data_IF_571984887975
#
_entry.id   IF_571984887975
#
_cell.length_a   1.000
_cell.length_b   1.000
_cell.length_c   1.000
_cell.angle_alpha   90.00
_cell.angle_beta   90.00
_cell.angle_gamma   90.00
#
_symmetry.space_group_name_H-M   'P 1'
#
loop_
_entity.id
_entity.type
_entity.pdbx_description
1 polymer ?
#
# COMPACT_ATOMS: atom_id res chain seq x y z
N UNK A 1 8.68 -4.60 -13.38
CA UNK A 1 9.69 -2.96 -13.40
C UNK A 1 11.58 -3.24 -13.22
N UNK A 2 11.50 -3.96 -12.21
CA UNK A 2 12.99 -5.39 -11.96
C UNK A 2 13.42 -5.37 -13.59
N UNK A 3 12.85 -6.23 -14.10
CA UNK A 3 13.51 -7.17 -15.51
C UNK A 3 13.41 -5.05 -16.23
N UNK A 4 12.82 -4.36 -16.36
CA UNK A 4 13.49 -3.58 -17.16
C UNK A 4 14.26 -2.46 -16.40
N UNK A 5 15.33 -2.59 -15.45
CA UNK A 5 15.98 -2.47 -14.69
C UNK A 5 15.61 -0.37 -14.55
N UNK A 6 14.33 -0.52 -13.48
CA UNK A 6 13.64 0.97 -13.60
C UNK A 6 14.49 1.57 -12.18
N UNK A 7 14.83 2.21 -12.52
CA UNK A 7 15.46 3.35 -11.64
C UNK A 7 15.16 3.73 -10.44
N UNK A 8 14.37 4.15 -10.33
CA UNK A 8 14.02 5.18 -9.31
C UNK A 8 12.65 4.43 -8.67
N UNK A 9 12.11 5.07 -7.41
CA UNK A 9 11.31 4.59 -6.68
C UNK A 9 9.26 4.67 -7.18
N UNK A 10 9.22 3.56 -6.95
CA UNK A 10 7.49 3.63 -6.92
C UNK A 10 6.66 3.42 -5.91
N UNK A 11 5.27 3.64 -5.61
CA UNK A 11 3.84 3.69 -5.29
C UNK A 11 3.02 3.26 -5.75
N UNK A 12 2.95 2.37 -5.97
CA UNK A 12 1.15 1.86 -6.49
C UNK A 12 0.45 2.19 -5.49
N UNK A 13 -1.00 2.00 -5.44
CA UNK A 13 -1.86 1.99 -4.32
C UNK A 13 -2.09 1.00 -3.85
N UNK A 14 -2.50 1.01 -2.62
CA UNK A 14 -2.79 -0.26 -1.96
C UNK A 14 -4.21 0.12 -1.08
N UNK A 15 -4.53 0.98 -1.31
CA UNK A 15 -6.34 1.31 -1.13
C UNK A 15 -6.75 2.19 -1.91
N UNK A 16 -7.59 1.86 -2.38
CA UNK A 16 -8.54 2.06 -3.39
C UNK A 16 -9.99 3.33 -2.60
N UNK A 17 -9.52 4.27 -3.23
CA UNK A 17 -10.41 5.53 -2.56
C UNK A 17 -11.62 6.14 -3.02
N UNK A 18 -12.00 5.18 -3.54
CA UNK A 18 -12.93 5.54 -4.57
C UNK A 18 -14.26 4.13 -3.79
N UNK A 19 -13.64 3.59 -3.45
CA UNK A 19 -14.66 2.74 -2.18
C UNK A 19 -14.87 3.29 -0.90
N UNK A 20 -16.06 3.11 -0.56
CA UNK A 20 -16.30 3.60 0.95
C UNK A 20 -15.90 2.20 2.17
N UNK A 21 -15.50 1.10 1.55
CA UNK A 21 -14.86 0.09 1.70
C UNK A 21 -13.65 0.00 2.84
N UNK A 22 -13.42 -0.26 4.05
CA UNK A 22 -12.51 -0.03 4.32
C UNK A 22 -11.18 -1.73 4.55
N UNK A 23 -10.34 -1.54 3.61
CA UNK A 23 -9.74 -2.55 3.67
C UNK A 23 -9.09 -3.43 4.51
N UNK A 24 -8.83 -4.78 4.58
CA UNK A 24 -8.68 -5.42 5.68
C UNK A 24 -6.65 -5.34 5.98
N UNK A 25 -6.36 -5.08 6.79
CA UNK A 25 -4.86 -5.60 6.76
C UNK A 25 -4.09 -6.07 5.70
N UNK A 26 -5.29 -7.49 5.79
CA UNK A 26 -4.42 -9.05 5.30
C UNK A 26 -4.62 -8.70 3.54
N UNK A 27 -5.64 -7.88 3.09
CA UNK A 27 -5.71 -7.67 1.61
C UNK A 27 -4.46 -6.71 1.19
N UNK A 28 -4.29 -5.37 2.30
CA UNK A 28 -2.94 -5.13 1.62
C UNK A 28 -2.11 -5.27 1.68
N UNK A 29 -1.50 -6.24 2.76
CA UNK A 29 -0.17 -7.17 3.04
C UNK A 29 -0.37 -8.08 2.04
N UNK A 30 -1.19 -8.78 1.32
CA UNK A 30 -1.04 -9.60 -0.24
C UNK A 30 -0.94 -8.81 -1.06
N UNK A 31 -0.96 -7.63 -1.32
CA UNK A 31 -1.06 -7.07 -2.43
C UNK A 31 0.38 -6.35 -2.53
N UNK A 32 1.04 -5.71 -1.31
CA UNK A 32 2.71 -5.35 -1.08
C UNK A 32 3.26 -6.70 -0.88
N UNK A 33 3.05 -7.49 -1.21
CA UNK A 33 4.18 -9.21 -1.26
C UNK A 33 4.13 -9.65 -2.76
N UNK A 34 3.25 -9.16 -3.68
CA UNK A 34 3.20 -8.88 -4.73
C UNK A 34 3.55 -8.11 -5.26
N UNK A 35 3.66 -6.43 -5.22
CA UNK A 35 4.35 -5.94 -5.66
C UNK A 35 5.86 -5.74 -5.68
N UNK A 36 6.34 -6.62 -4.09
CA UNK A 36 8.00 -6.95 -3.85
C UNK A 36 8.36 -7.93 -4.61
N UNK A 37 7.89 -8.88 -4.95
CA UNK A 37 8.33 -9.41 -5.98
C UNK A 37 8.59 -8.80 -7.19
N UNK A 38 7.87 -8.09 -7.31
CA UNK A 38 8.59 -7.12 -8.69
C UNK A 38 9.01 -6.06 -8.66
N UNK A 39 9.39 -5.56 -8.20
CA UNK A 39 10.05 -4.09 -7.34
C UNK A 39 10.86 -4.45 -5.76
N UNK A 40 12.53 -4.17 -5.59
CA UNK A 40 13.23 -3.85 -4.50
C UNK A 40 12.69 -3.50 -3.70
N UNK A 41 12.29 -3.82 -2.12
CA UNK A 41 11.90 -3.10 -1.23
C UNK A 41 12.36 -1.71 -0.72
N UNK A 42 13.38 -1.19 -0.88
CA UNK A 42 13.83 0.00 -0.94
C UNK A 42 13.38 0.91 -1.77
N UNK A 43 12.93 0.50 -3.17
CA UNK A 43 12.08 1.18 -3.92
C UNK A 43 10.60 1.18 -3.53
N UNK A 44 10.36 0.22 -3.19
CA UNK A 44 8.57 0.47 -2.90
C UNK A 44 8.10 1.59 -1.72
N UNK A 45 7.04 2.06 -2.00
CA UNK A 45 6.69 3.29 -1.32
C UNK A 45 4.80 2.90 -0.82
N UNK A 46 4.65 2.83 0.30
CA UNK A 46 2.68 2.47 0.38
C UNK A 46 2.35 3.37 0.37
N UNK A 47 1.34 3.95 -0.27
CA UNK A 47 0.86 4.89 -0.37
C UNK A 47 -0.95 4.67 -0.79
N UNK A 48 -1.99 5.31 -0.43
CA UNK A 48 -3.44 5.20 -1.47
C UNK A 48 -3.50 5.27 -2.62
N UNK A 49 -4.47 5.25 -3.30
CA UNK A 49 -4.58 5.06 -5.06
C UNK A 49 -4.28 6.58 -5.52
N UNK A 50 -5.35 7.68 -4.42
CA UNK A 50 -5.00 9.08 -5.11
C UNK A 50 -5.36 9.75 -3.80
N UNK A 51 -5.87 10.74 -3.65
CA UNK A 51 -5.59 11.74 -2.46
C UNK A 51 -7.40 11.67 -1.87
N UNK A 52 -7.79 12.03 -0.29
CA UNK A 52 -8.42 11.36 0.38
C UNK A 52 -9.88 12.50 0.37
N UNK A 53 -9.84 13.17 -0.17
CA UNK A 53 -10.82 14.54 -0.43
C UNK A 53 -12.17 14.24 -0.25
N UNK A 54 -12.39 12.78 -0.76
CA UNK A 54 -14.12 12.01 -0.97
C UNK A 54 -14.76 11.58 -0.02
N UNK A 55 -13.62 11.07 0.92
CA UNK A 55 -13.67 10.10 2.01
C UNK A 55 -13.97 11.10 3.30
N UNK A 56 -14.92 10.36 4.19
CA UNK A 56 -15.39 10.59 5.57
C UNK A 56 -14.15 9.78 6.53
N UNK A 57 -13.70 10.16 7.41
CA UNK A 57 -13.07 9.74 8.88
C UNK A 57 -13.16 8.45 9.22
N UNK A 58 -14.25 8.23 9.09
CA UNK A 58 -14.89 6.62 9.92
C UNK A 58 -14.31 5.89 8.94
N UNK A 59 -14.33 5.45 7.56
CA UNK A 59 -13.11 4.63 6.53
C UNK A 59 -11.95 4.99 6.31
N UNK A 60 -11.64 6.57 6.50
CA UNK A 60 -10.18 6.96 5.76
C UNK A 60 -8.96 6.60 7.20
N UNK A 61 -9.84 6.63 8.66
CA UNK A 61 -9.07 6.58 9.97
C UNK A 61 -8.35 4.58 9.75
N UNK A 62 -9.70 4.20 10.06
CA UNK A 62 -9.00 2.51 9.92
C UNK A 62 -8.66 2.28 8.86
N UNK A 63 -8.56 2.62 7.16
CA UNK A 63 -7.94 2.19 6.36
C UNK A 63 -6.71 2.39 6.23
N UNK A 64 -6.08 3.62 6.83
CA UNK A 64 -4.70 4.38 6.86
C UNK A 64 -4.06 3.12 8.05
N UNK A 65 -4.95 2.83 9.04
CA UNK A 65 -4.40 2.10 10.23
C UNK A 65 -3.41 0.76 9.88
N UNK A 66 -4.63 0.25 9.09
CA UNK A 66 -4.66 -1.07 8.44
C UNK A 66 -3.44 -1.08 7.28
N UNK A 67 -3.62 0.04 6.33
CA UNK A 67 -1.99 0.10 5.47
C UNK A 67 -0.83 0.71 6.45
N UNK A 68 -0.48 1.36 7.57
CA UNK A 68 0.64 1.07 8.09
C UNK A 68 0.84 0.14 8.80
N UNK A 69 -0.04 -0.50 9.69
CA UNK A 69 0.03 -1.94 10.09
C UNK A 69 0.57 -2.85 8.92
N UNK A 70 0.25 -3.17 7.74
CA UNK A 70 0.66 -3.95 7.02
C UNK A 70 1.83 -3.79 6.55
N UNK A 71 2.63 -2.16 6.49
CA UNK A 71 4.16 -1.85 6.27
C UNK A 71 4.96 -2.43 7.42
N UNK A 72 4.28 -2.06 8.27
CA UNK A 72 5.34 -2.67 9.60
C UNK A 72 5.25 -3.91 9.80
N UNK A 73 4.48 -5.17 9.62
CA UNK A 73 4.67 -6.53 9.56
C UNK A 73 5.44 -6.52 8.45
N UNK A 74 5.77 -6.42 7.06
CA UNK A 74 6.95 -6.35 6.20
C UNK A 74 8.06 -6.16 6.89
N UNK A 75 8.04 -4.84 7.30
CA UNK A 75 9.44 -4.47 7.85
C UNK A 75 10.02 -4.99 9.39
N UNK A 76 9.03 -5.93 10.00
CA UNK A 76 10.01 -6.39 11.03
C UNK A 76 9.95 -7.73 10.65
N UNK A 77 9.10 -8.64 9.22
CA UNK A 77 10.19 -10.09 8.72
C UNK A 77 11.01 -9.72 8.18
N UNK A 78 11.92 -8.72 7.77
CA UNK A 78 13.32 -8.52 7.65
C UNK A 78 13.94 -7.92 8.48
#
# INVERSE_FOLDING_TARGET
LKAANFRTEVGPGVYDIHSARVPSKEEILSALEKMLAKVPKEKLWVNPDCGLKTRGEAETIPSLKNMVEAAKTLREQN
#
